data_IF_995575226588
#
_entry.id   IF_995575226588
#
_cell.length_a   1.000
_cell.length_b   1.000
_cell.length_c   1.000
_cell.angle_alpha   90.00
_cell.angle_beta   90.00
_cell.angle_gamma   90.00
#
_symmetry.space_group_name_H-M   'P 1'
#
loop_
_entity.id
_entity.type
_entity.pdbx_description
1 polymer ?
#
# COMPACT_ATOMS: atom_id res chain seq x y z
N UNK A 1 -4.64 -40.05 -24.99
CA UNK A 1 -3.78 -39.16 -25.98
C UNK A 1 -3.57 -37.34 -25.58
N UNK A 2 -3.14 -36.71 -25.09
CA UNK A 2 -3.39 -35.36 -24.36
C UNK A 2 -2.39 -34.45 -25.55
N UNK A 3 -3.24 -33.69 -25.82
CA UNK A 3 -2.56 -32.06 -26.01
C UNK A 3 -3.81 -31.01 -25.65
N UNK A 4 -3.44 -30.61 -24.81
CA UNK A 4 -3.12 -29.31 -24.09
C UNK A 4 -4.01 -28.12 -24.75
N UNK A 5 -4.45 -27.67 -23.35
CA UNK A 5 -4.70 -26.35 -23.38
C UNK A 5 -4.17 -24.98 -23.84
N UNK A 6 -4.15 -24.29 -24.82
CA UNK A 6 -3.08 -23.15 -24.52
C UNK A 6 -3.36 -22.01 -23.58
N UNK A 7 -2.28 -22.22 -22.30
CA UNK A 7 -1.58 -20.82 -21.77
C UNK A 7 -2.75 -20.42 -21.27
N UNK A 8 -3.32 -20.08 -20.40
CA UNK A 8 -3.50 -18.48 -19.08
C UNK A 8 -2.41 -18.14 -19.93
N UNK A 9 -2.17 -16.76 -20.30
CA UNK A 9 -1.67 -15.74 -20.96
C UNK A 9 -1.27 -15.19 -19.55
N UNK A 10 0.29 -15.14 -18.93
CA UNK A 10 0.32 -14.80 -17.93
C UNK A 10 0.73 -13.30 -18.09
N UNK A 11 -0.35 -12.34 -19.05
CA UNK A 11 -0.34 -10.93 -19.19
C UNK A 11 1.44 -10.50 -17.82
N UNK A 12 2.08 -9.77 -18.10
CA UNK A 12 2.72 -8.85 -17.40
C UNK A 12 1.43 -7.85 -17.16
N UNK A 13 1.43 -7.23 -15.62
CA UNK A 13 0.43 -6.28 -15.26
C UNK A 13 1.06 -4.73 -16.20
N UNK A 14 0.00 -4.43 -16.81
CA UNK A 14 0.42 -3.50 -17.75
C UNK A 14 1.29 -1.96 -16.58
N UNK A 15 2.05 -0.87 -16.61
CA UNK A 15 2.28 0.11 -15.80
C UNK A 15 1.04 0.79 -15.36
N UNK A 16 0.16 0.72 -16.46
CA UNK A 16 -1.61 1.72 -15.53
C UNK A 16 -1.78 0.63 -14.46
N UNK A 17 -1.85 -0.60 -14.81
CA UNK A 17 -2.54 -1.50 -13.97
C UNK A 17 -1.55 -1.53 -12.56
N UNK A 18 0.14 -1.29 -12.44
CA UNK A 18 0.71 -1.13 -11.08
C UNK A 18 -0.20 -0.02 -10.47
N UNK A 19 0.05 1.08 -10.94
CA UNK A 19 0.08 2.26 -10.76
C UNK A 19 -1.49 2.70 -10.40
N UNK A 20 -2.85 1.89 -11.04
CA UNK A 20 -3.43 2.10 -10.41
C UNK A 20 -3.86 1.12 -8.77
N UNK A 21 -3.19 0.13 -9.13
CA UNK A 21 -3.57 -0.45 -8.26
C UNK A 21 -2.66 -0.25 -6.69
N UNK A 22 -1.53 0.82 -7.04
CA UNK A 22 -0.62 1.45 -5.96
C UNK A 22 -2.23 2.94 -5.13
N UNK A 23 -2.61 3.46 -5.79
CA UNK A 23 -3.35 4.39 -6.03
C UNK A 23 -4.64 4.21 -4.63
N UNK A 24 -4.93 2.76 -5.33
CA UNK A 24 -5.72 1.99 -4.66
C UNK A 24 -5.54 1.59 -2.88
N UNK A 25 -4.52 1.23 -3.27
CA UNK A 25 -3.82 0.38 -2.04
C UNK A 25 -3.79 1.85 -0.81
N UNK A 26 -3.10 2.89 -1.70
CA UNK A 26 -2.88 4.30 -0.22
C UNK A 26 -4.28 4.83 -0.03
N UNK A 27 -5.34 4.38 -1.03
CA UNK A 27 -6.66 4.99 -0.72
C UNK A 27 -7.13 4.22 0.78
N UNK A 28 -6.97 2.87 0.37
CA UNK A 28 -7.38 1.92 1.27
C UNK A 28 -6.91 2.10 2.81
N UNK A 29 -5.23 2.58 2.51
CA UNK A 29 -4.69 2.48 3.93
C UNK A 29 -5.20 3.96 4.76
N UNK A 30 -5.18 5.31 3.49
CA UNK A 30 -5.84 6.36 3.96
C UNK A 30 -7.11 6.34 4.57
N UNK A 31 -7.87 5.66 4.35
CA UNK A 31 -9.58 5.28 4.76
C UNK A 31 -9.35 5.03 5.97
N UNK A 32 -8.68 3.61 6.34
CA UNK A 32 -8.39 3.29 7.63
C UNK A 32 -7.84 3.96 8.62
N UNK A 33 -6.89 4.64 8.16
CA UNK A 33 -5.89 5.67 9.21
C UNK A 33 -7.48 6.50 10.08
N UNK A 34 -8.15 7.18 8.83
CA UNK A 34 -9.10 8.42 9.45
C UNK A 34 -10.23 7.58 9.99
N UNK A 35 -10.83 6.18 9.56
CA UNK A 35 -11.59 5.37 10.77
C UNK A 35 -11.53 5.34 11.91
N UNK A 36 -10.17 4.95 12.18
CA UNK A 36 -9.18 4.46 13.21
C UNK A 36 -8.92 5.95 13.94
N UNK A 37 -8.90 7.14 13.35
CA UNK A 37 -9.16 8.17 13.88
C UNK A 37 -10.14 8.39 14.02
N UNK A 38 -11.47 8.60 13.83
CA UNK A 38 -12.76 8.64 14.01
C UNK A 38 -12.91 7.92 15.50
N UNK A 39 -12.89 7.17 15.24
CA UNK A 39 -13.26 6.17 16.45
C UNK A 39 -12.65 6.54 18.27
N UNK A 40 -11.57 6.36 17.47
CA UNK A 40 -10.70 7.03 18.95
C UNK A 40 -11.09 8.77 19.35
N UNK A 41 -11.44 9.41 18.46
CA UNK A 41 -12.07 10.84 18.73
C UNK A 41 -13.45 10.80 19.37
N UNK A 42 -14.16 9.61 18.92
CA UNK A 42 -15.58 9.12 19.56
C UNK A 42 -15.48 8.74 21.08
N UNK A 43 -14.99 7.73 21.13
CA UNK A 43 -13.93 7.27 22.67
C UNK A 43 -13.71 8.10 24.01
N UNK A 44 -12.77 9.09 23.30
CA UNK A 44 -12.57 10.22 23.86
C UNK A 44 -12.98 11.20 24.24
N UNK A 45 -14.14 11.40 23.42
CA UNK A 45 -15.10 12.54 23.92
C UNK A 45 -16.37 11.96 24.72
N UNK A 46 -16.30 10.38 24.81
CA UNK A 46 -17.75 10.13 25.25
C UNK A 46 -17.09 9.25 26.38
N UNK A 47 -16.10 9.46 27.00
CA UNK A 47 -15.19 8.95 28.56
C UNK A 47 -15.05 7.38 28.11
N UNK A 48 -15.15 7.31 27.14
CA UNK A 48 -14.88 5.42 27.18
C UNK A 48 -13.24 4.89 27.03
N UNK A 49 -12.56 5.72 27.10
CA UNK A 49 -10.77 5.06 27.17
C UNK A 49 -10.33 5.06 28.78
N UNK A 50 -10.30 3.83 28.69
CA UNK A 50 -9.32 3.26 30.38
C UNK A 50 -7.73 3.75 29.72
N UNK A 51 -7.27 3.75 30.56
CA UNK A 51 -5.93 4.33 31.22
C UNK A 51 -5.12 3.26 30.38
N UNK A 52 -5.58 2.20 30.94
CA UNK A 52 -4.80 0.84 29.74
C UNK A 52 -5.31 0.53 28.13
N UNK A 53 -5.89 0.86 27.53
CA UNK A 53 -6.78 1.29 25.99
C UNK A 53 -5.17 2.29 25.42
N UNK A 54 -5.32 3.01 26.71
CA UNK A 54 -4.33 4.17 26.24
C UNK A 54 -2.54 4.09 26.15
N UNK A 55 -3.01 3.71 26.65
CA UNK A 55 -0.94 2.33 27.07
C UNK A 55 -0.37 1.68 26.13
N UNK A 56 -2.15 0.72 25.66
CA UNK A 56 -1.80 0.07 24.63
C UNK A 56 -1.65 0.75 23.36
N UNK A 57 -2.29 1.74 22.80
CA UNK A 57 -1.91 2.31 21.85
C UNK A 57 -1.01 3.68 21.75
N UNK A 58 -0.38 3.60 22.41
CA UNK A 58 0.85 4.77 22.94
C UNK A 58 2.01 4.12 22.72
N UNK A 59 1.83 2.01 23.29
CA UNK A 59 2.94 1.19 23.12
C UNK A 59 3.10 0.62 21.70
N UNK A 60 1.42 0.63 21.07
CA UNK A 60 1.49 0.37 19.80
C UNK A 60 2.39 1.12 18.64
N UNK A 61 4.08 0.19 18.19
CA UNK A 61 4.73 1.29 17.04
C UNK A 61 4.43 1.08 15.90
N UNK A 62 4.40 2.75 15.75
CA UNK A 62 4.40 3.42 14.62
C UNK A 62 4.96 3.06 13.64
N UNK A 63 5.05 2.27 12.48
CA UNK A 63 5.87 1.92 11.70
C UNK A 63 6.71 3.14 11.23
N UNK A 64 7.75 3.01 11.66
CA UNK A 64 8.65 4.29 10.64
C UNK A 64 9.32 4.22 9.62
N UNK A 65 8.85 4.63 8.94
CA UNK A 65 8.69 4.59 7.41
C UNK A 65 10.21 5.26 7.32
N UNK A 66 10.84 4.49 6.99
CA UNK A 66 12.63 4.34 7.10
C UNK A 66 13.16 4.74 5.89
N UNK A 67 14.10 5.75 5.66
CA UNK A 67 15.09 5.88 4.56
C UNK A 67 15.20 4.91 3.75
N UNK A 68 15.07 3.92 4.06
CA UNK A 68 15.31 2.49 2.86
C UNK A 68 14.31 2.14 2.74
N UNK A 69 12.62 2.37 3.10
CA UNK A 69 11.54 2.03 2.94
C UNK A 69 11.35 2.88 1.37
N UNK A 70 11.45 4.46 1.72
CA UNK A 70 11.45 5.89 0.80
C UNK A 70 11.97 4.97 -0.66
N UNK A 71 13.82 4.44 -0.53
CA UNK A 71 14.65 4.28 -1.56
C UNK A 71 14.02 2.79 -1.93
N UNK A 72 13.33 2.16 -1.46
CA UNK A 72 12.54 1.00 -1.84
C UNK A 72 11.71 1.25 -3.40
N UNK A 73 11.01 2.32 -2.59
CA UNK A 73 9.91 2.77 -3.53
C UNK A 73 10.50 3.23 -4.60
N UNK A 74 11.56 4.48 -4.47
CA UNK A 74 12.17 5.22 -5.64
C UNK A 74 12.54 4.33 -6.40
N UNK A 75 13.45 3.18 -6.05
CA UNK A 75 14.12 1.96 -7.01
C UNK A 75 13.12 1.64 -7.42
N UNK A 76 12.11 0.61 -7.54
CA UNK A 76 10.65 0.63 -7.92
C UNK A 76 9.90 1.63 -9.31
N UNK A 77 10.24 2.94 -8.89
CA UNK A 77 9.30 3.54 -9.99
C UNK A 77 10.78 3.98 -10.69
N UNK A 78 12.47 3.90 -10.61
CA UNK A 78 12.87 4.10 -11.38
C UNK A 78 13.29 3.16 -12.40
N UNK A 79 12.85 1.92 -12.09
CA UNK A 79 12.97 0.89 -12.69
C UNK A 79 11.82 0.81 -14.07
N UNK A 80 10.29 1.26 -13.40
CA UNK A 80 9.27 1.15 -14.08
C UNK A 80 9.86 2.39 -15.07
N UNK A 81 10.31 3.68 -14.82
CA UNK A 81 10.93 4.46 -16.00
C UNK A 81 11.43 4.36 -16.28
N UNK A 82 12.60 3.40 -16.75
CA UNK A 82 13.84 2.95 -17.87
C UNK A 82 12.62 1.87 -18.44
N UNK A 83 11.93 0.78 -18.09
CA UNK A 83 11.52 0.87 -19.03
C UNK A 83 10.26 0.97 -20.08
N UNK A 84 9.81 2.23 -19.46
CA UNK A 84 9.40 2.76 -20.33
C UNK A 84 10.36 3.51 -21.53
N UNK A 85 10.99 3.72 -20.86
CA UNK A 85 11.83 5.03 -21.77
C UNK A 85 12.11 3.21 -23.17
N UNK A 86 12.52 2.18 -22.69
CA UNK A 86 13.24 1.44 -23.38
C UNK A 86 12.11 0.93 -24.32
N UNK A 87 10.49 1.03 -24.01
CA UNK A 87 9.52 0.29 -24.39
C UNK A 87 9.09 1.97 -26.06
N UNK A 88 9.34 2.68 -25.69
CA UNK A 88 9.71 3.90 -26.85
C UNK A 88 10.45 4.17 -27.93
N UNK A 89 11.56 3.55 -27.53
CA UNK A 89 13.22 3.38 -28.98
C UNK A 89 12.69 2.54 -29.81
N UNK A 90 12.00 1.33 -29.26
CA UNK A 90 11.26 0.40 -30.58
C UNK A 90 10.09 0.67 -31.36
#
# INVERSE_FOLDING_TARGET
MSVSDPAKSSERPSERDVRDRLILALYAQLKAERQTREALEYVIRNGALSPEVLAAVAGDPVPVTSSEDVAAVEKVVALDARRRASAAED
#
